data_IF_602767841020
#
_entry.id   IF_602767841020
#
_cell.length_a   1.000
_cell.length_b   1.000
_cell.length_c   1.000
_cell.angle_alpha   90.00
_cell.angle_beta   90.00
_cell.angle_gamma   90.00
#
_symmetry.space_group_name_H-M   'P 1'
#
loop_
_entity.id
_entity.type
_entity.pdbx_description
1 polymer ?
#
# COMPACT_ATOMS: atom_id res chain seq x y z
N UNK A 1 -0.77 -21.66 -17.00
CA UNK A 1 -0.77 -21.59 -18.62
C UNK A 1 -1.06 -20.65 -18.54
N UNK A 2 0.55 -20.54 -18.93
CA UNK A 2 1.20 -18.94 -19.26
C UNK A 2 0.07 -18.22 -20.45
N UNK A 3 -0.42 -17.69 -20.47
CA UNK A 3 -0.90 -16.36 -21.08
C UNK A 3 0.09 -15.05 -21.51
N UNK A 4 0.90 -15.41 -22.96
CA UNK A 4 1.90 -14.70 -23.15
C UNK A 4 0.95 -13.02 -23.60
N UNK A 5 0.83 -12.05 -22.81
CA UNK A 5 0.03 -11.21 -22.45
C UNK A 5 0.89 -10.43 -23.87
N UNK A 6 0.59 -9.55 -24.53
CA UNK A 6 1.33 -8.98 -25.64
C UNK A 6 2.81 -8.59 -25.15
N UNK A 7 3.83 -9.53 -25.41
CA UNK A 7 4.91 -9.04 -25.47
C UNK A 7 5.71 -8.51 -26.64
N UNK A 8 6.44 -6.96 -26.44
CA UNK A 8 6.94 -6.33 -27.42
C UNK A 8 8.64 -6.45 -27.30
N UNK A 9 9.23 -7.49 -28.31
CA UNK A 9 10.37 -8.17 -28.31
C UNK A 9 11.21 -7.62 -29.28
N UNK A 10 12.02 -6.86 -28.55
CA UNK A 10 13.02 -5.92 -29.89
C UNK A 10 13.11 -4.70 -29.52
N UNK A 11 12.30 -4.25 -28.68
CA UNK A 11 12.04 -2.45 -28.52
C UNK A 11 12.45 -2.22 -26.86
N UNK A 12 12.41 -0.95 -26.71
CA UNK A 12 13.23 -0.47 -25.79
C UNK A 12 11.71 0.25 -24.87
N UNK A 13 11.32 0.29 -23.84
CA UNK A 13 10.91 1.46 -22.96
C UNK A 13 10.97 2.48 -23.27
N UNK A 14 12.18 3.20 -23.51
CA UNK A 14 12.52 4.66 -23.70
C UNK A 14 11.64 4.75 -25.27
N UNK A 15 11.84 3.54 -26.08
CA UNK A 15 11.00 3.79 -27.17
C UNK A 15 9.13 3.55 -26.83
N UNK A 16 8.84 3.45 -26.25
CA UNK A 16 7.65 3.05 -25.83
C UNK A 16 6.76 4.55 -25.51
N UNK A 17 7.65 5.44 -24.60
CA UNK A 17 7.14 6.15 -23.90
C UNK A 17 7.40 7.47 -24.99
N UNK A 18 8.36 7.52 -25.82
CA UNK A 18 8.97 8.84 -26.69
C UNK A 18 8.03 8.48 -27.78
N UNK A 19 7.92 7.46 -28.22
CA UNK A 19 7.10 7.62 -29.48
C UNK A 19 5.38 7.71 -29.23
N UNK A 20 5.50 6.90 -28.41
CA UNK A 20 3.42 7.52 -27.65
C UNK A 20 3.56 8.65 -27.39
N UNK A 21 3.99 9.33 -26.71
CA UNK A 21 4.19 10.70 -26.23
C UNK A 21 4.20 11.48 -27.64
N UNK A 22 5.08 11.36 -28.35
CA UNK A 22 5.02 12.46 -29.74
C UNK A 22 4.26 12.12 -30.59
N UNK A 23 3.38 10.95 -31.01
CA UNK A 23 2.34 10.16 -31.62
C UNK A 23 0.93 11.15 -31.32
N UNK A 24 0.93 11.34 -30.02
CA UNK A 24 -0.24 12.02 -29.13
C UNK A 24 -0.54 13.50 -29.29
N UNK A 25 1.14 13.96 -28.88
CA UNK A 25 1.07 15.53 -28.59
C UNK A 25 1.35 16.17 -30.24
N UNK A 26 1.64 15.00 -31.45
CA UNK A 26 1.69 15.62 -32.73
C UNK A 26 -0.03 15.41 -33.19
N UNK A 27 -0.47 14.63 -33.15
CA UNK A 27 -2.25 14.45 -33.38
C UNK A 27 -3.34 15.44 -32.22
N UNK A 28 -2.81 15.88 -31.35
CA UNK A 28 -3.23 16.96 -30.29
C UNK A 28 -3.30 18.21 -31.46
N UNK A 29 -4.55 18.61 -31.74
CA UNK A 29 -4.92 19.77 -32.15
C UNK A 29 -5.20 20.76 -30.97
N UNK A 30 -4.81 20.55 -30.06
CA UNK A 30 -4.75 21.83 -28.66
C UNK A 30 -3.17 22.17 -28.11
N UNK A 31 -2.42 21.44 -29.08
CA UNK A 31 -0.85 21.52 -28.40
C UNK A 31 -0.88 20.99 -26.87
N UNK A 32 -1.57 20.21 -26.62
CA UNK A 32 -1.40 19.72 -25.23
C UNK A 32 0.02 18.61 -24.77
N UNK A 33 0.39 18.71 -23.85
CA UNK A 33 1.63 17.95 -23.66
C UNK A 33 1.08 16.82 -22.46
N UNK A 34 1.88 15.75 -23.00
CA UNK A 34 1.60 14.62 -22.08
C UNK A 34 2.72 14.69 -20.93
N UNK A 35 1.83 14.72 -19.81
CA UNK A 35 2.14 14.65 -18.55
C UNK A 35 1.81 13.45 -17.73
N UNK A 36 1.52 12.79 -17.86
CA UNK A 36 1.09 11.83 -17.71
C UNK A 36 1.30 10.46 -18.12
N UNK A 37 1.27 9.07 -17.45
CA UNK A 37 1.60 8.35 -18.28
C UNK A 37 0.74 7.04 -17.40
N UNK A 38 0.36 5.93 -17.79
CA UNK A 38 0.08 4.69 -17.53
C UNK A 38 0.62 3.16 -18.40
N UNK A 39 0.69 2.49 -17.86
CA UNK A 39 1.68 1.36 -18.48
C UNK A 39 0.24 0.53 -18.91
N UNK A 40 0.21 -0.23 -19.83
CA UNK A 40 -0.78 -1.28 -20.20
C UNK A 40 -0.69 -2.26 -19.38
N UNK A 41 -1.81 -3.11 -18.74
CA UNK A 41 -1.98 -4.04 -17.94
C UNK A 41 -1.01 -4.10 -16.50
N UNK A 42 -1.26 -2.58 -16.07
CA UNK A 42 -0.77 -2.55 -14.72
C UNK A 42 1.03 -3.13 -14.44
N UNK A 43 1.34 -3.36 -15.40
CA UNK A 43 3.21 -3.83 -15.68
C UNK A 43 3.90 -2.39 -15.14
N UNK A 44 4.37 -2.72 -14.40
CA UNK A 44 5.32 -1.75 -13.43
C UNK A 44 6.98 -1.89 -13.61
N UNK A 45 7.82 -2.00 -14.96
CA UNK A 45 9.15 -2.31 -14.72
C UNK A 45 9.60 -1.17 -13.44
N UNK A 46 10.86 -1.47 -13.10
CA UNK A 46 12.05 -0.82 -12.34
C UNK A 46 12.21 0.36 -12.90
N UNK A 47 12.53 0.32 -14.38
CA UNK A 47 13.30 1.70 -15.00
C UNK A 47 12.42 2.55 -15.18
N UNK A 48 10.79 2.42 -15.36
CA UNK A 48 10.08 3.48 -16.12
C UNK A 48 9.73 4.59 -14.92
N UNK A 49 10.14 4.53 -13.56
CA UNK A 49 10.43 6.10 -13.28
C UNK A 49 11.22 7.34 -13.44
N UNK A 50 12.43 6.75 -13.62
CA UNK A 50 13.74 7.51 -15.03
C UNK A 50 13.02 7.78 -16.27
N UNK A 51 12.76 6.72 -16.81
CA UNK A 51 12.37 7.00 -18.27
C UNK A 51 11.33 7.90 -18.41
N UNK A 52 10.47 7.98 -17.27
CA UNK A 52 9.24 9.18 -17.09
C UNK A 52 9.73 10.06 -16.98
N UNK A 53 10.84 10.36 -16.12
CA UNK A 53 11.28 11.79 -15.84
C UNK A 53 12.20 12.36 -16.81
N UNK A 54 12.98 11.92 -17.78
CA UNK A 54 13.47 11.79 -18.95
C UNK A 54 12.55 12.35 -20.00
N UNK A 55 11.48 12.02 -20.06
CA UNK A 55 10.69 12.59 -20.97
C UNK A 55 9.40 13.03 -20.45
N UNK A 56 9.68 13.93 -19.14
CA UNK A 56 9.09 14.86 -18.94
C UNK A 56 7.20 14.75 -18.53
N UNK A 57 7.08 13.22 -18.07
CA UNK A 57 6.15 12.56 -17.24
C UNK A 57 6.34 13.18 -16.04
N UNK A 58 5.14 13.72 -15.60
CA UNK A 58 5.23 14.16 -13.92
C UNK A 58 3.75 13.24 -13.21
N UNK A 59 2.91 12.60 -13.69
CA UNK A 59 2.07 11.62 -13.08
C UNK A 59 2.34 10.37 -13.55
N UNK A 60 1.93 9.72 -12.86
CA UNK A 60 1.76 7.67 -13.05
C UNK A 60 0.48 7.35 -12.79
N UNK A 61 -0.44 6.67 -13.14
CA UNK A 61 -1.17 5.71 -12.17
C UNK A 61 -1.20 4.51 -12.63
N UNK A 62 -0.30 3.95 -13.12
CA UNK A 62 0.08 2.45 -13.30
C UNK A 62 0.08 1.20 -12.23
N UNK A 63 -0.07 2.04 -10.71
CA UNK A 63 0.15 0.72 -9.50
C UNK A 63 -1.01 0.90 -9.41
N UNK A 64 -2.18 -0.65 -9.07
CA UNK A 64 -2.86 -0.64 -8.37
C UNK A 64 -2.87 -0.68 -6.78
N UNK A 65 -3.92 0.32 -6.17
CA UNK A 65 -4.10 0.71 -4.88
C UNK A 65 -4.10 -0.50 -3.79
N UNK A 66 -4.53 -1.31 -4.06
CA UNK A 66 -4.33 -2.86 -3.39
C UNK A 66 -2.85 -3.30 -3.48
N UNK A 67 -1.66 -3.41 -4.49
CA UNK A 67 -0.89 -3.65 -4.36
C UNK A 67 0.03 -2.83 -4.16
N UNK A 68 -0.16 -1.37 -4.18
CA UNK A 68 0.60 -0.35 -3.23
C UNK A 68 0.38 -0.32 -1.85
N UNK A 69 -0.57 -0.78 -1.17
CA UNK A 69 -1.20 -0.76 -0.21
C UNK A 69 -1.39 1.02 0.55
N UNK A 70 -2.14 1.65 -0.70
CA UNK A 70 -2.35 3.25 -0.48
C UNK A 70 -2.89 3.74 -1.89
N UNK A 71 -4.02 4.41 -1.07
CA UNK A 71 -4.72 5.20 -1.85
C UNK A 71 -4.13 6.62 -1.59
N UNK A 72 -3.67 7.32 -1.29
CA UNK A 72 -2.69 8.57 -1.45
C UNK A 72 -1.41 8.26 -2.43
N UNK A 73 -1.29 9.51 -2.58
CA UNK A 73 -0.36 9.45 -3.98
C UNK A 73 0.94 9.45 -3.36
N UNK A 74 2.29 9.41 -3.92
CA UNK A 74 3.62 9.74 -3.28
C UNK A 74 4.58 10.08 -4.23
N UNK A 75 5.11 9.96 -4.07
CA UNK A 75 7.07 10.36 -4.82
C UNK A 75 7.22 8.87 -5.00
N UNK A 76 7.45 8.65 -7.05
CA UNK A 76 8.28 7.49 -6.82
C UNK A 76 9.64 7.79 -6.86
N UNK A 77 10.77 6.77 -6.73
CA UNK A 77 11.93 6.56 -6.87
C UNK A 77 12.58 6.19 -8.04
N UNK A 78 13.85 6.46 -8.34
CA UNK A 78 14.70 5.96 -9.09
C UNK A 78 15.00 4.50 -9.47
N UNK A 79 15.06 3.77 -10.75
CA UNK A 79 14.80 2.14 -10.15
C UNK A 79 13.67 1.68 -9.36
N UNK A 80 12.72 2.34 -8.79
CA UNK A 80 11.86 2.37 -7.88
C UNK A 80 12.72 1.45 -6.49
N UNK A 81 13.85 2.11 -6.48
CA UNK A 81 14.62 1.81 -5.12
C UNK A 81 14.17 2.58 -4.35
N UNK A 82 15.56 2.89 -3.08
CA UNK A 82 15.22 4.15 -2.05
C UNK A 82 16.04 5.21 -2.24
N UNK A 83 17.02 5.39 -2.61
CA UNK A 83 18.22 6.00 -2.69
C UNK A 83 17.50 7.59 -3.39
N UNK A 84 16.99 7.78 -4.22
CA UNK A 84 16.86 8.91 -4.95
C UNK A 84 15.17 8.91 -4.99
N UNK A 85 14.45 9.92 -5.17
CA UNK A 85 13.30 10.51 -5.48
C UNK A 85 13.33 10.92 -7.01
N UNK A 86 12.48 10.80 -8.06
CA UNK A 86 12.64 11.60 -9.61
C UNK A 86 11.27 12.28 -9.17
N UNK A 87 11.01 13.32 -10.44
CA UNK A 87 10.05 14.20 -10.68
C UNK A 87 8.46 13.25 -10.94
N UNK A 88 8.34 12.19 -10.09
CA UNK A 88 7.28 11.61 -10.73
C UNK A 88 6.29 10.70 -9.66
N UNK A 89 4.99 11.46 -9.60
CA UNK A 89 4.43 10.93 -8.59
C UNK A 89 3.08 9.62 -9.20
N UNK A 90 3.30 9.10 -8.26
CA UNK A 90 2.28 7.73 -8.40
C UNK A 90 1.02 8.43 -7.67
N UNK A 91 -0.20 8.08 -9.05
CA UNK A 91 -1.60 7.76 -8.19
C UNK A 91 -2.07 6.36 -8.55
N UNK A 92 -2.25 5.37 -7.78
CA UNK A 92 -2.86 4.32 -7.78
C UNK A 92 -4.22 4.05 -8.57
N UNK A 93 -4.49 3.67 -9.13
CA UNK A 93 -5.51 2.67 -9.61
C UNK A 93 -6.45 2.23 -8.59
N UNK A 94 -7.62 2.92 -7.91
CA UNK A 94 -8.26 2.49 -6.97
C UNK A 94 -9.26 1.31 -7.74
N UNK A 95 -10.11 1.61 -8.59
CA UNK A 95 -10.83 0.63 -9.26
C UNK A 95 -10.99 1.11 -10.76
N UNK A 96 -10.94 -0.31 -11.29
CA UNK A 96 -12.01 -0.64 -13.24
C UNK A 96 -13.53 -1.13 -13.37
N UNK A 97 -13.97 -0.57 -14.66
CA UNK A 97 -14.82 -1.22 -14.94
C UNK A 97 -14.83 -2.86 -15.48
N UNK A 98 -13.59 -3.09 -15.21
CA UNK A 98 -13.16 -4.79 -15.64
C UNK A 98 -13.41 -5.40 -14.46
N UNK A 99 -13.71 -4.89 -13.36
CA UNK A 99 -13.43 -5.05 -11.71
C UNK A 99 -14.80 -5.61 -11.35
N UNK A 100 -16.05 -4.89 -12.28
CA UNK A 100 -17.53 -4.51 -11.65
C UNK A 100 -18.36 -5.45 -12.58
N UNK A 101 -19.35 -6.46 -12.16
CA UNK A 101 -20.25 -7.21 -12.45
C UNK A 101 -21.25 -7.61 -11.14
N UNK A 102 -22.58 -7.09 -12.18
CA UNK A 102 -22.84 -6.38 -13.63
C UNK A 102 -22.51 -4.84 -13.53
N UNK A 103 -22.10 -3.73 -14.42
CA UNK A 103 -22.43 -2.32 -14.43
C UNK A 103 -23.57 -2.30 -14.84
N UNK A 104 -24.05 -3.46 -15.64
CA UNK A 104 -25.62 -3.58 -16.37
C UNK A 104 -26.32 -4.20 -15.19
N UNK A 105 -27.50 -3.26 -14.61
CA UNK A 105 -28.87 -4.50 -14.18
C UNK A 105 -28.91 -4.32 -12.78
N UNK A 106 -28.20 -3.93 -11.56
CA UNK A 106 -28.31 -3.67 -10.01
C UNK A 106 -28.31 -2.01 -9.82
N UNK A 107 -29.14 -1.09 -10.54
CA UNK A 107 -28.70 -0.03 -10.11
C UNK A 107 -29.27 0.75 -8.51
N UNK A 108 -29.67 -0.50 -7.84
CA UNK A 108 -29.85 0.26 -6.75
C UNK A 108 -29.16 1.29 -5.64
N UNK A 109 -30.16 2.45 -5.16
CA UNK A 109 -29.55 3.53 -4.78
C UNK A 109 -29.60 2.86 -3.22
N UNK A 110 -27.94 3.51 -2.37
CA UNK A 110 -28.10 3.20 -1.09
C UNK A 110 -29.49 3.21 0.00
N UNK A 111 -29.91 2.14 0.46
CA UNK A 111 -31.21 2.59 1.26
C UNK A 111 -32.10 1.94 0.68
N UNK A 112 -32.62 1.73 -0.71
CA UNK A 112 -33.55 1.54 -1.82
C UNK A 112 -33.73 -0.37 -1.02
N UNK A 113 -35.29 -1.29 -1.40
CA UNK A 113 -35.72 -2.19 -1.25
C UNK A 113 -34.89 -2.93 -2.06
N UNK A 114 -34.61 -2.89 -3.29
CA UNK A 114 -34.01 -3.55 -4.43
C UNK A 114 -32.30 -3.55 -4.42
N UNK A 115 -32.25 -2.99 -3.27
CA UNK A 115 -30.57 -3.55 -3.34
C UNK A 115 -30.18 -4.74 -2.42
N UNK A 116 -29.23 -5.37 -3.10
CA UNK A 116 -28.03 -6.19 -2.55
C UNK A 116 -26.82 -5.29 -2.45
N UNK A 117 -26.28 -5.58 -1.18
CA UNK A 117 -25.21 -5.19 -1.11
C UNK A 117 -23.76 -5.32 -1.86
N UNK A 118 -24.15 -6.07 -2.77
CA UNK A 118 -22.63 -6.20 -3.66
C UNK A 118 -23.21 -5.63 -5.12
N UNK A 119 -23.88 -4.45 -5.33
CA UNK A 119 -24.09 -3.27 -6.62
C UNK A 119 -22.83 -2.95 -6.77
N UNK A 120 -22.05 -2.64 -8.63
CA UNK A 120 -21.08 -1.73 -8.40
C UNK A 120 -21.41 -0.49 -8.07
N UNK A 121 -22.54 0.81 -8.12
CA UNK A 121 -22.74 1.30 -7.72
C UNK A 121 -22.11 1.70 -5.83
N UNK A 122 -23.12 0.60 -5.37
CA UNK A 122 -22.39 0.60 -3.85
C UNK A 122 -21.29 0.60 -3.32
N UNK A 123 -20.80 -0.57 -3.96
CA UNK A 123 -19.31 -0.50 -3.77
C UNK A 123 -17.96 1.11 -4.01
N UNK A 124 -18.39 0.82 -4.87
CA UNK A 124 -17.35 2.23 -5.60
C UNK A 124 -18.32 3.33 -4.15
N UNK A 125 -19.20 3.51 -4.36
CA UNK A 125 -20.02 4.53 -3.10
C UNK A 125 -19.89 4.28 -2.03
N UNK A 126 -19.41 3.83 -0.98
CA UNK A 126 -18.78 2.64 0.08
C UNK A 126 -17.68 3.41 0.02
N UNK A 127 -16.66 2.99 -0.67
CA UNK A 127 -15.10 2.66 -1.05
C UNK A 127 -15.11 4.11 -1.00
N UNK A 128 -15.06 5.19 -1.64
CA UNK A 128 -15.41 6.88 -2.10
C UNK A 128 -15.42 7.55 -0.47
N UNK A 129 -16.13 7.03 -0.17
CA UNK A 129 -16.68 7.28 1.37
C UNK A 129 -15.67 6.75 2.67
N UNK A 130 -14.85 5.66 2.36
CA UNK A 130 -13.68 5.31 3.15
C UNK A 130 -12.34 5.95 2.66
N UNK A 131 -12.09 6.31 1.45
CA UNK A 131 -11.26 6.89 1.14
C UNK A 131 -10.96 8.72 1.39
N UNK A 132 -12.34 9.29 1.16
CA UNK A 132 -12.57 10.46 2.01
C UNK A 132 -12.16 11.15 3.70
N UNK A 133 -12.25 9.67 3.92
CA UNK A 133 -12.15 10.27 5.85
C UNK A 133 -10.78 10.56 5.71
N UNK A 134 -9.94 10.09 4.93
CA UNK A 134 -8.55 10.52 5.20
C UNK A 134 -7.49 10.91 4.51
N UNK A 135 -8.51 11.38 2.93
CA UNK A 135 -8.25 12.72 2.40
C UNK A 135 -7.91 11.83 1.14
N UNK A 136 -7.43 10.71 0.97
CA UNK A 136 -7.22 9.74 -0.24
C UNK A 136 -7.62 10.16 -1.37
N UNK A 137 -6.88 10.06 -2.54
CA UNK A 137 -7.22 9.73 -4.06
C UNK A 137 -8.16 8.53 -4.41
N UNK A 138 -9.03 9.28 -5.30
CA UNK A 138 -9.81 7.93 -6.24
C UNK A 138 -9.85 7.69 -7.03
N UNK A 139 -9.18 6.65 -8.36
CA UNK A 139 -8.98 6.50 -9.74
C UNK A 139 -9.66 5.70 -9.97
N UNK A 140 -10.63 5.88 -10.83
CA UNK A 140 -11.35 5.25 -11.76
C UNK A 140 -11.00 4.67 -13.35
N UNK A 141 -10.25 3.66 -13.44
CA UNK A 141 -10.00 3.19 -14.75
C UNK A 141 -11.60 2.85 -15.44
N UNK A 142 -11.47 3.35 -16.96
CA UNK A 142 -12.88 3.04 -17.89
C UNK A 142 -12.70 3.33 -18.84
N UNK A 143 -12.64 1.80 -19.56
CA UNK A 143 -12.60 1.34 -21.06
C UNK A 143 -13.78 2.28 -21.81
N UNK A 144 -13.58 2.55 -23.25
CA UNK A 144 -14.53 2.86 -24.14
C UNK A 144 -15.59 2.18 -23.90
N UNK A 145 -15.49 1.02 -24.38
CA UNK A 145 -16.08 -1.00 -24.59
C UNK A 145 -15.33 -1.60 -24.21
N UNK A 146 -15.87 -2.86 -23.07
CA UNK A 146 -15.56 -3.80 -23.01
C UNK A 146 -16.15 -4.96 -23.45
N UNK A 147 -15.43 -5.49 -24.52
CA UNK A 147 -15.87 -6.81 -25.38
C UNK A 147 -15.52 -7.71 -24.08
N UNK A 148 -16.65 -8.47 -24.16
CA UNK A 148 -16.19 -10.01 -23.67
C UNK A 148 -15.24 -10.67 -24.01
N UNK A 149 -13.84 -10.62 -24.50
CA UNK A 149 -12.97 -11.15 -25.03
C UNK A 149 -12.76 -12.30 -24.19
N UNK A 150 -13.58 -13.68 -23.66
CA UNK A 150 -13.45 -14.84 -23.71
C UNK A 150 -12.49 -15.13 -22.48
N UNK A 151 -12.49 -13.93 -21.58
CA UNK A 151 -11.37 -13.82 -20.19
C UNK A 151 -12.67 -14.64 -19.22
N UNK A 152 -11.94 -15.38 -18.69
CA UNK A 152 -12.51 -16.33 -17.30
C UNK A 152 -13.64 -15.31 -16.57
N UNK A 153 -12.69 -14.36 -16.26
CA UNK A 153 -13.77 -13.62 -15.72
C UNK A 153 -14.43 -12.37 -15.88
N UNK A 154 -14.48 -11.85 -17.24
CA UNK A 154 -14.99 -11.11 -17.80
C UNK A 154 -16.62 -11.66 -18.92
N UNK A 155 -17.33 -11.72 -18.45
CA UNK A 155 -18.19 -12.79 -19.18
C UNK A 155 -19.24 -12.26 -19.63
N UNK A 156 -19.24 -10.67 -19.71
CA UNK A 156 -20.67 -9.85 -19.94
C UNK A 156 -19.78 -9.03 -20.81
N UNK A 157 -20.24 -8.54 -21.78
CA UNK A 157 -20.10 -7.36 -22.47
C UNK A 157 -20.71 -6.10 -21.73
N UNK A 158 -20.10 -5.11 -22.02
CA UNK A 158 -19.92 -3.70 -21.21
C UNK A 158 -20.07 -2.68 -22.39
N UNK A 159 -21.55 -2.01 -22.52
CA UNK A 159 -21.41 -1.17 -23.50
C UNK A 159 -20.81 0.01 -23.21
N UNK A 160 -20.51 1.21 -23.71
CA UNK A 160 -20.58 2.18 -23.16
C UNK A 160 -21.60 2.69 -22.40
N UNK A 161 -22.96 3.00 -22.94
CA UNK A 161 -24.07 3.48 -22.28
C UNK A 161 -24.02 2.84 -21.11
N UNK A 162 -23.58 1.45 -20.23
CA UNK A 162 -23.79 1.25 -19.43
C UNK A 162 -22.84 1.79 -18.53
N UNK A 163 -21.80 2.31 -19.08
CA UNK A 163 -20.56 3.14 -17.97
C UNK A 163 -20.74 4.57 -18.16
N UNK A 164 -21.56 5.09 -19.08
CA UNK A 164 -22.27 6.37 -18.83
C UNK A 164 -23.15 6.23 -17.68
N UNK A 165 -24.45 5.01 -17.73
CA UNK A 165 -24.99 5.24 -16.46
C UNK A 165 -24.55 5.58 -15.71
N UNK A 166 -23.64 4.54 -15.29
CA UNK A 166 -22.69 4.46 -14.13
C UNK A 166 -22.22 6.01 -13.42
N UNK A 167 -21.39 6.41 -14.17
CA UNK A 167 -21.21 7.82 -14.21
C UNK A 167 -21.63 8.49 -13.68
N UNK A 168 -23.50 8.92 -14.69
CA UNK A 168 -24.25 9.71 -14.10
C UNK A 168 -25.14 9.33 -13.05
N UNK A 169 -25.16 8.20 -12.52
CA UNK A 169 -25.25 8.07 -11.12
C UNK A 169 -24.06 8.06 -10.00
N UNK A 170 -23.27 7.85 -9.98
CA UNK A 170 -22.00 7.89 -9.44
C UNK A 170 -22.05 9.21 -8.96
N UNK A 171 -21.78 9.82 -9.76
CA UNK A 171 -21.31 11.16 -9.71
C UNK A 171 -21.60 11.94 -8.64
N UNK A 172 -23.25 12.71 -8.89
CA UNK A 172 -23.77 13.23 -7.85
C UNK A 172 -24.22 12.26 -6.58
N UNK A 173 -23.64 11.05 -6.57
CA UNK A 173 -23.47 10.48 -5.15
C UNK A 173 -22.13 10.78 -3.91
N UNK A 174 -21.10 10.83 -4.60
CA UNK A 174 -19.61 11.50 -3.74
C UNK A 174 -19.35 13.16 -4.15
N UNK A 175 -19.83 13.53 -5.09
CA UNK A 175 -19.55 14.79 -5.40
C UNK A 175 -19.60 15.87 -4.02
N UNK A 176 -20.23 15.80 -3.10
CA UNK A 176 -20.11 16.21 -1.77
C UNK A 176 -19.05 16.48 -1.13
N UNK A 177 -18.29 14.78 -1.28
CA UNK A 177 -17.46 14.49 -0.28
C UNK A 177 -15.97 14.61 -1.51
N UNK A 178 -15.95 14.85 -3.01
CA UNK A 178 -15.05 14.93 -3.58
C UNK A 178 -14.83 15.76 -4.39
N UNK A 179 -13.47 16.19 -5.38
CA UNK A 179 -12.99 16.81 -6.01
C UNK A 179 -12.55 16.29 -6.82
N UNK A 180 -13.40 16.86 -8.28
CA UNK A 180 -13.01 15.94 -9.98
C UNK A 180 -12.03 16.27 -10.31
N UNK A 181 -10.89 16.14 -11.09
CA UNK A 181 -9.74 17.16 -11.62
C UNK A 181 -9.07 15.88 -12.18
N UNK A 182 -8.65 16.43 -13.26
CA UNK A 182 -7.50 15.43 -14.44
C UNK A 182 -6.06 15.05 -13.63
N UNK A 183 -5.31 13.97 -14.19
CA UNK A 183 -4.54 13.36 -13.49
C UNK A 183 -3.45 15.03 -13.23
N UNK A 184 -3.57 15.65 -14.68
CA UNK A 184 -2.45 17.00 -14.22
C UNK A 184 -3.00 17.58 -13.11
N UNK A 185 -4.40 18.10 -13.06
CA UNK A 185 -4.38 19.16 -11.85
C UNK A 185 -4.19 18.38 -10.65
N UNK A 186 -4.74 17.56 -10.32
CA UNK A 186 -4.79 16.64 -9.34
C UNK A 186 -3.48 16.63 -8.68
N UNK A 187 -2.37 16.24 -9.89
CA UNK A 187 -0.75 16.08 -9.94
C UNK A 187 -0.29 17.51 -9.27
N UNK A 188 -0.44 18.71 -10.81
CA UNK A 188 -0.17 19.52 -10.02
C UNK A 188 -0.04 20.37 -8.61
N UNK A 189 -1.80 20.29 -8.03
CA UNK A 189 -2.13 20.32 -6.44
C UNK A 189 -1.31 19.55 -5.94
N UNK A 190 -1.52 18.46 -6.14
CA UNK A 190 -0.04 17.24 -4.95
C UNK A 190 1.03 17.86 -4.82
N UNK A 191 1.61 17.52 -5.87
CA UNK A 191 3.27 18.91 -5.86
C UNK A 191 3.24 19.83 -5.26
N UNK A 192 2.02 20.69 -5.20
CA UNK A 192 2.02 22.26 -4.34
C UNK A 192 2.39 22.12 -3.18
N UNK A 193 0.84 20.69 -2.92
CA UNK A 193 0.94 20.87 -1.00
C UNK A 193 1.93 19.39 -0.46
N UNK A 194 2.70 18.96 -0.85
CA UNK A 194 3.39 18.52 -0.73
C UNK A 194 5.21 19.17 -0.22
N UNK A 195 4.85 20.41 -1.28
CA UNK A 195 6.22 21.71 -0.80
C UNK A 195 5.56 22.32 -0.28
N UNK A 196 4.64 22.63 0.71
CA UNK A 196 4.32 23.54 1.42
C UNK A 196 4.63 23.92 3.04
N UNK A 197 4.97 24.41 3.30
CA UNK A 197 5.36 24.41 4.43
C UNK A 197 4.54 24.95 5.46
N UNK A 198 4.12 24.63 6.48
CA UNK A 198 3.69 25.44 7.81
C UNK A 198 4.23 25.18 9.09
N UNK A 199 4.57 26.56 9.75
CA UNK A 199 4.51 27.16 10.74
C UNK A 199 4.07 28.16 11.43
N UNK A 200 4.30 27.81 12.99
CA UNK A 200 2.96 28.88 14.02
C UNK A 200 3.74 28.81 15.27
N UNK A 201 3.22 30.04 15.86
CA UNK A 201 3.59 30.47 17.07
C UNK A 201 2.53 31.00 17.83
N UNK A 202 2.25 30.81 19.28
CA UNK A 202 1.07 31.12 19.84
C UNK A 202 2.04 32.15 21.22
N UNK A 203 1.42 33.55 21.44
CA UNK A 203 2.03 34.43 22.26
C UNK A 203 0.38 34.92 23.03
N UNK A 204 0.12 34.58 24.01
CA UNK A 204 -1.18 34.49 24.82
C UNK A 204 -2.31 33.88 24.15
N UNK A 205 -3.08 34.44 23.66
CA UNK A 205 -3.98 34.05 23.36
C UNK A 205 -4.28 34.30 21.75
N UNK A 206 -2.71 34.78 20.95
CA UNK A 206 -2.96 34.68 19.54
C UNK A 206 -2.30 33.38 19.18
N UNK A 207 -2.65 33.22 17.90
CA UNK A 207 -1.95 31.93 17.21
C UNK A 207 -1.52 33.02 15.39
N UNK A 208 -0.11 33.21 15.50
CA UNK A 208 -0.03 33.08 13.95
C UNK A 208 0.67 32.32 13.17
N UNK A 209 0.26 31.57 12.18
CA UNK A 209 0.47 30.02 11.31
C UNK A 209 0.80 31.27 10.22
N UNK A 210 2.17 30.75 9.84
CA UNK A 210 3.11 31.24 8.41
C UNK A 210 2.64 30.24 7.59
N UNK A 211 2.33 30.36 6.21
CA UNK A 211 2.27 29.33 5.10
C UNK A 211 3.24 30.11 4.15
N UNK A 212 4.17 28.55 3.65
CA UNK A 212 5.02 29.15 2.74
C UNK A 212 5.03 28.40 1.42
N UNK A 213 4.28 28.83 0.39
CA UNK A 213 3.80 28.37 -0.86
C UNK A 213 5.92 28.37 -1.93
N UNK A 214 5.79 27.24 -2.23
CA UNK A 214 6.86 27.91 -3.58
C UNK A 214 6.44 27.47 -4.86
N UNK A 215 5.50 27.25 -4.93
CA UNK A 215 4.16 27.06 -5.66
C UNK A 215 3.30 27.46 -5.80
N UNK A 216 2.38 27.95 -6.96
CA UNK A 216 1.15 28.19 -6.83
C UNK A 216 0.04 27.32 -6.80
N UNK A 217 -0.50 27.44 -5.87
CA UNK A 217 -1.64 26.27 -5.82
C UNK A 217 -2.99 26.82 -5.70
N UNK A 218 -4.37 25.90 -6.03
CA UNK A 218 -5.36 26.63 -5.86
C UNK A 218 -6.47 25.64 -4.53
N UNK A 219 -7.16 26.90 -4.02
CA UNK A 219 -7.51 26.59 -2.66
C UNK A 219 -6.74 25.30 -1.47
N UNK A 220 -5.88 25.73 -1.14
CA UNK A 220 -5.29 24.59 -0.33
C UNK A 220 -5.60 24.94 1.25
N UNK A 221 -6.22 23.78 1.55
CA UNK A 221 -7.19 23.43 2.78
C UNK A 221 -6.15 23.23 3.78
N UNK A 222 -6.45 24.09 5.35
CA UNK A 222 -5.45 23.85 6.10
C UNK A 222 -6.25 23.43 7.74
N UNK A 223 -6.01 22.76 7.89
CA UNK A 223 -6.90 21.87 9.48
C UNK A 223 -5.99 22.59 10.31
N UNK A 224 -7.24 23.10 11.29
CA UNK A 224 -6.88 23.75 12.54
C UNK A 224 -7.61 23.08 13.33
N UNK A 225 -7.12 23.53 15.28
CA UNK A 225 -7.71 23.17 16.16
C UNK A 225 -9.22 23.93 16.37
N UNK A 226 -10.14 23.49 16.54
CA UNK A 226 -11.82 23.92 16.38
C UNK A 226 -11.78 24.70 17.64
N UNK A 227 -11.00 24.99 18.14
CA UNK A 227 -11.01 26.09 19.41
C UNK A 227 -10.27 27.19 18.96
N UNK A 228 -9.59 27.15 17.72
CA UNK A 228 -9.02 28.61 17.68
C UNK A 228 -9.82 29.06 16.94
N UNK A 229 -9.83 30.45 16.44
CA UNK A 229 -10.77 31.27 15.14
C UNK A 229 -10.28 32.04 14.85
N UNK A 230 -10.25 32.20 13.92
CA UNK A 230 -9.74 32.65 12.12
C UNK A 230 -9.94 34.48 12.37
N UNK A 231 -8.81 35.08 12.97
CA UNK A 231 -8.85 36.64 13.07
C UNK A 231 -8.56 37.22 11.64
N UNK A 232 -7.61 37.11 11.37
CA UNK A 232 -6.77 37.53 10.34
C UNK A 232 -6.25 36.56 9.39
N UNK A 233 -5.99 37.67 7.54
CA UNK A 233 -5.38 37.10 7.11
C UNK A 233 -4.48 37.53 5.86
N UNK A 234 -3.47 37.10 5.32
CA UNK A 234 -3.08 38.57 4.55
C UNK A 234 -3.03 37.49 3.09
N UNK A 235 -4.28 36.76 2.90
CA UNK A 235 -4.11 36.28 1.51
C UNK A 235 -6.29 36.21 1.50
N UNK A 236 -6.87 36.01 0.49
CA UNK A 236 -8.11 35.58 0.34
C UNK A 236 -8.37 34.35 0.83
N UNK A 237 -9.26 34.47 1.61
CA UNK A 237 -9.48 32.92 2.67
C UNK A 237 -11.01 32.44 2.51
N UNK A 238 -11.39 31.17 2.72
CA UNK A 238 -12.85 31.11 3.44
C UNK A 238 -12.50 29.56 4.04
N UNK A 239 -13.87 30.02 5.17
CA UNK A 239 -13.75 29.02 6.56
C UNK A 239 -14.95 28.28 6.40
N UNK A 240 -15.00 27.16 5.42
CA UNK A 240 -16.33 26.21 5.15
C UNK A 240 -17.41 25.65 6.40
N UNK A 241 -15.80 25.18 7.37
CA UNK A 241 -16.50 24.63 8.59
C UNK A 241 -15.74 25.19 9.81
N UNK A 242 -16.07 24.77 11.04
CA UNK A 242 -14.83 24.72 12.43
C UNK A 242 -13.66 24.27 11.77
N UNK A 243 -12.29 24.84 12.09
CA UNK A 243 -11.21 23.89 12.25
C UNK A 243 -10.78 23.82 10.36
N UNK A 244 -11.15 24.32 9.95
CA UNK A 244 -11.00 24.40 8.35
C UNK A 244 -10.61 25.71 7.47
N UNK A 245 -9.42 26.08 6.96
CA UNK A 245 -9.69 27.06 6.50
C UNK A 245 -9.00 26.77 5.10
N UNK A 246 -9.85 27.30 4.15
CA UNK A 246 -9.08 27.25 1.99
C UNK A 246 -8.36 28.66 2.27
N UNK A 247 -7.13 28.46 1.66
CA UNK A 247 -6.96 29.99 0.85
C UNK A 247 -7.33 29.75 -0.54
N UNK A 248 -8.21 30.69 -0.41
CA UNK A 248 -9.28 30.81 -1.91
C UNK A 248 -8.74 31.22 -3.06
N UNK A 249 -8.88 30.40 -4.00
CA UNK A 249 -8.69 30.54 -5.68
C UNK A 249 -7.33 30.20 -5.49
N UNK A 250 -6.15 30.90 -6.57
CA UNK A 250 -5.43 30.42 -7.36
C UNK A 250 -4.32 31.70 -5.91
N UNK A 251 -3.37 31.12 -5.43
CA UNK A 251 -2.97 31.59 -4.84
C UNK A 251 -1.55 31.46 -5.45
N UNK A 252 -0.52 32.57 -5.14
CA UNK A 252 0.72 32.84 -6.00
C UNK A 252 1.85 32.23 -4.46
N UNK A 253 3.10 31.77 -5.69
CA UNK A 253 4.51 31.67 -4.72
C UNK A 253 4.05 32.51 -3.61
N UNK A 254 4.67 32.56 -2.51
CA UNK A 254 5.08 33.53 -1.21
C UNK A 254 4.78 32.81 0.08
N UNK A 255 4.99 33.75 0.74
CA UNK A 255 4.47 33.43 2.64
C UNK A 255 3.34 34.53 2.61
N UNK A 256 2.33 33.65 3.45
CA UNK A 256 1.11 34.15 3.77
C UNK A 256 1.28 34.07 5.64
N UNK A 257 0.28 34.91 5.79
CA UNK A 257 0.09 34.42 7.99
C UNK A 257 -1.36 34.68 7.78
N UNK A 258 -1.58 33.37 8.70
CA UNK A 258 -2.78 33.83 9.48
C UNK A 258 -3.18 33.65 10.38
N UNK A 259 -3.99 34.43 11.24
CA UNK A 259 -3.72 35.04 12.32
C UNK A 259 -5.24 34.48 13.31
N UNK A 260 -5.10 33.74 14.29
CA UNK A 260 -6.05 33.06 15.28
C UNK A 260 -5.93 33.69 16.45
N UNK A 261 -7.36 33.40 17.17
CA UNK A 261 -7.56 33.49 18.61
C UNK A 261 -7.63 32.26 19.10
N UNK A 262 -7.40 31.99 20.16
CA UNK A 262 -7.39 30.74 21.18
C UNK A 262 -7.60 30.92 22.69
N UNK A 263 -8.60 29.96 23.16
CA UNK A 263 -8.40 30.43 24.75
C UNK A 263 -7.34 30.04 25.45
N UNK A 264 -6.27 29.09 25.03
CA UNK A 264 -5.42 28.66 25.95
C UNK A 264 -4.40 29.85 25.96
N UNK A 265 -3.83 29.73 27.38
CA UNK A 265 -2.86 30.86 27.99
C UNK A 265 -1.28 30.36 28.15
N UNK A 266 -1.55 28.87 27.91
CA UNK A 266 -0.14 28.67 28.16
C UNK A 266 0.95 27.86 26.57
N UNK A 267 1.87 28.51 26.98
CA UNK A 267 3.43 28.00 26.64
C UNK A 267 3.60 27.75 25.09
N UNK A 268 4.44 28.50 24.34
CA UNK A 268 5.56 28.11 22.89
C UNK A 268 5.49 26.71 22.75
N UNK A 269 4.54 26.31 22.31
CA UNK A 269 4.92 25.48 21.37
C UNK A 269 5.39 25.92 20.08
N UNK A 270 6.27 25.63 19.22
CA UNK A 270 6.82 25.78 18.16
C UNK A 270 6.23 24.32 17.04
N UNK A 271 6.29 24.30 16.16
CA UNK A 271 6.47 23.20 15.10
C UNK A 271 7.45 22.82 14.94
N UNK A 272 8.06 21.70 14.81
CA UNK A 272 9.18 21.47 14.20
C UNK A 272 9.77 22.04 12.67
N UNK A 273 10.56 22.98 13.03
CA UNK A 273 10.71 23.67 11.68
C UNK A 273 11.24 22.77 10.58
N UNK A 274 9.94 22.25 9.71
CA UNK A 274 10.16 21.41 8.34
C UNK A 274 10.87 22.77 7.47
N UNK A 275 11.89 22.88 7.51
CA UNK A 275 12.72 23.39 5.95
C UNK A 275 12.53 22.65 4.55
N UNK A 276 11.98 23.04 4.02
CA UNK A 276 12.34 21.94 2.44
C UNK A 276 13.62 22.52 2.71
N UNK A 277 14.38 21.20 2.20
CA UNK A 277 15.73 21.52 1.87
C UNK A 277 15.64 21.20 0.27
N UNK A 278 15.54 22.04 -0.40
CA UNK A 278 15.17 22.38 -1.78
C UNK A 278 16.87 21.98 -2.63
N UNK A 279 17.92 21.42 -2.08
CA UNK A 279 19.00 21.26 -2.34
C UNK A 279 19.52 20.13 -1.81
N UNK A 280 19.32 18.61 -2.66
CA UNK A 280 20.50 17.75 -1.78
C UNK A 280 21.47 17.68 -2.91
N UNK A 281 22.72 17.94 -2.75
CA UNK A 281 23.89 17.99 -3.64
C UNK A 281 23.94 16.85 -4.16
N UNK A 282 24.13 16.56 -5.09
CA UNK A 282 24.61 15.24 -6.09
C UNK A 282 26.08 15.35 -5.88
N UNK A 283 26.21 14.24 -4.89
CA UNK A 283 27.73 13.26 -4.81
C UNK A 283 27.55 11.72 -5.36
N UNK A 284 27.65 11.53 -6.83
CA UNK A 284 28.15 10.08 -7.64
C UNK A 284 29.35 9.55 -6.98
N UNK A 285 29.18 8.54 -6.38
CA UNK A 285 30.29 7.70 -5.60
C UNK A 285 30.25 6.39 -6.10
N UNK A 286 31.23 5.41 -6.80
CA UNK A 286 30.74 4.04 -7.10
C UNK A 286 30.89 3.35 -6.00
N UNK A 287 30.49 2.54 -6.19
CA UNK A 287 30.85 1.12 -5.43
C UNK A 287 32.06 0.84 -4.47
N UNK A 288 31.27 0.95 -2.73
CA UNK A 288 31.99 0.65 -2.01
C UNK A 288 30.91 -0.01 -1.05
N UNK A 289 31.30 -1.66 -0.44
CA UNK A 289 30.70 -2.27 0.87
C UNK A 289 30.81 -1.75 2.05
N UNK A 290 29.95 -1.72 2.96
CA UNK A 290 29.64 -1.23 4.39
C UNK A 290 29.00 -2.37 5.05
N UNK A 291 30.16 -2.63 5.83
CA UNK A 291 29.29 -3.62 7.02
C UNK A 291 28.49 -2.52 8.02
N UNK A 292 27.60 -3.40 8.60
CA UNK A 292 26.84 -2.10 9.73
C UNK A 292 26.53 -3.39 10.70
N UNK A 293 27.03 -3.19 11.83
CA UNK A 293 26.15 -3.58 13.26
C UNK A 293 25.91 -2.57 14.41
N UNK A 294 24.86 -2.17 15.26
CA UNK A 294 23.90 -2.57 15.63
C UNK A 294 23.12 -2.30 15.96
N UNK A 295 21.88 -2.71 15.76
CA UNK A 295 20.24 -2.56 16.64
C UNK A 295 19.76 -4.27 16.82
N UNK A 296 19.13 -4.25 17.80
CA UNK A 296 19.26 -5.61 18.09
C UNK A 296 18.45 -6.74 17.56
N UNK A 297 18.95 -7.54 16.67
CA UNK A 297 18.90 -8.16 15.42
C UNK A 297 17.91 -8.61 15.98
N UNK A 298 16.49 -8.70 14.89
CA UNK A 298 15.40 -8.80 14.70
C UNK A 298 15.52 -9.67 13.52
N UNK A 299 15.60 -10.69 12.70
CA UNK A 299 15.14 -11.21 11.77
C UNK A 299 13.51 -11.33 11.43
N UNK A 300 13.19 -10.81 10.31
CA UNK A 300 11.69 -10.89 9.88
C UNK A 300 11.92 -11.96 9.18
N UNK A 301 11.24 -13.30 9.49
CA UNK A 301 11.31 -14.42 8.29
C UNK A 301 10.06 -14.72 7.49
N UNK A 302 9.14 -13.85 7.52
CA UNK A 302 7.98 -13.44 7.13
C UNK A 302 7.03 -12.12 7.83
N UNK A 303 7.02 -11.27 6.86
CA UNK A 303 6.10 -10.17 7.42
C UNK A 303 4.33 -10.25 6.40
N UNK A 304 4.35 -11.13 5.80
CA UNK A 304 3.36 -11.09 4.74
C UNK A 304 2.53 -9.43 3.87
N UNK A 305 3.64 -8.71 4.24
CA UNK A 305 2.96 -7.32 3.82
C UNK A 305 3.57 -7.22 1.92
N UNK A 306 4.13 -8.31 1.42
CA UNK A 306 4.43 -8.33 0.28
C UNK A 306 3.37 -9.21 -0.58
N UNK A 307 2.48 -9.60 -1.31
CA UNK A 307 1.90 -10.29 -1.59
C UNK A 307 2.49 -10.81 -2.69
N UNK A 308 3.31 -10.11 -3.65
CA UNK A 308 3.59 -10.28 -4.95
C UNK A 308 4.93 -11.25 -4.26
N UNK A 309 6.20 -11.18 -3.37
CA UNK A 309 6.88 -11.66 -2.81
C UNK A 309 5.88 -13.23 -2.49
N UNK A 310 4.79 -13.25 -1.56
CA UNK A 310 4.43 -14.49 -1.11
C UNK A 310 4.06 -15.42 -2.55
N UNK A 311 3.35 -14.71 -3.31
CA UNK A 311 2.49 -15.24 -4.64
C UNK A 311 3.88 -15.63 -5.48
N UNK A 312 5.11 -15.67 -5.22
CA UNK A 312 6.53 -16.19 -5.89
C UNK A 312 7.06 -17.17 -4.64
N UNK A 313 6.04 -17.70 -3.69
CA UNK A 313 6.54 -18.22 -2.69
C UNK A 313 7.95 -17.81 -2.08
N UNK A 314 7.77 -16.83 -1.90
CA UNK A 314 9.05 -16.14 -1.37
C UNK A 314 8.86 -15.35 0.31
N UNK A 315 9.72 -15.71 1.50
CA UNK A 315 9.41 -15.20 2.38
C UNK A 315 10.28 -13.73 2.51
N UNK A 316 10.37 -12.83 3.64
CA UNK A 316 11.08 -11.62 3.33
C UNK A 316 12.62 -11.81 3.59
N UNK A 317 13.14 -13.27 3.77
CA UNK A 317 14.20 -13.52 3.26
C UNK A 317 14.72 -13.95 2.23
N UNK A 318 13.78 -13.83 1.17
CA UNK A 318 14.32 -14.06 -0.23
C UNK A 318 14.21 -15.88 -0.14
N UNK A 319 13.69 -16.46 0.43
CA UNK A 319 13.29 -17.76 0.87
C UNK A 319 12.25 -18.52 0.46
N UNK A 320 12.09 -19.71 0.12
CA UNK A 320 10.90 -20.84 0.02
C UNK A 320 9.82 -20.79 1.03
N UNK A 321 8.88 -20.40 0.60
CA UNK A 321 7.70 -20.21 2.15
C UNK A 321 6.36 -20.73 1.15
N UNK A 322 5.79 -22.40 1.75
CA UNK A 322 4.73 -22.91 1.20
C UNK A 322 4.03 -23.65 1.88
N UNK A 323 2.99 -24.48 1.77
CA UNK A 323 2.11 -25.42 2.20
C UNK A 323 2.24 -26.74 1.37
N UNK A 324 3.09 -26.88 0.58
CA UNK A 324 3.09 -27.64 -0.54
C UNK A 324 1.65 -28.61 -0.82
N UNK A 325 0.52 -27.48 -0.95
CA UNK A 325 -0.78 -27.96 -1.48
C UNK A 325 -1.51 -29.09 -0.65
N UNK A 326 -0.81 -28.52 0.73
CA UNK A 326 -1.85 -29.53 1.53
C UNK A 326 -2.96 -28.75 2.41
N UNK A 327 -2.86 -27.55 2.33
CA UNK A 327 -4.02 -26.55 2.76
C UNK A 327 -5.13 -26.66 1.65
N UNK A 328 -6.02 -26.46 1.79
CA UNK A 328 -6.93 -27.35 1.35
C UNK A 328 -8.04 -25.54 0.56
N UNK A 329 -6.83 -25.72 -0.58
CA UNK A 329 -7.14 -24.57 -1.82
C UNK A 329 -6.92 -23.31 -1.32
N UNK A 330 -6.89 -22.46 -0.01
CA UNK A 330 -6.59 -21.33 0.23
C UNK A 330 -6.01 -21.09 1.31
N UNK A 331 -4.73 -20.79 0.33
CA UNK A 331 -3.37 -19.74 1.16
C UNK A 331 -3.44 -18.82 0.02
N UNK A 332 -3.87 -17.75 1.09
CA UNK A 332 -3.90 -16.34 0.15
C UNK A 332 -3.42 -14.67 1.20
N UNK A 333 -2.10 -14.20 0.59
CA UNK A 333 -1.73 -12.97 1.45
C UNK A 333 -2.71 -11.91 1.09
N UNK A 334 -3.47 -10.99 2.37
CA UNK A 334 -4.35 -10.23 2.68
C UNK A 334 -3.10 -8.69 2.77
N UNK A 335 -2.96 -7.50 2.39
CA UNK A 335 -2.61 -6.28 2.82
C UNK A 335 -1.97 -6.93 4.30
N UNK A 336 -1.14 -7.28 4.62
CA UNK A 336 -0.39 -7.45 5.57
C UNK A 336 -0.44 -8.96 6.76
N UNK A 337 -1.63 -9.64 6.19
CA UNK A 337 -1.13 -10.83 6.77
C UNK A 337 -1.69 -12.34 5.67
N UNK A 338 -1.02 -13.48 5.95
CA UNK A 338 -1.00 -14.76 5.51
C UNK A 338 -2.56 -15.52 6.10
N UNK A 339 -3.89 -15.97 4.94
CA UNK A 339 -5.01 -16.95 5.52
C UNK A 339 -4.48 -18.08 5.14
N UNK A 340 -4.82 -19.12 6.20
CA UNK A 340 -4.34 -20.55 5.67
C UNK A 340 -5.81 -21.48 5.87
N UNK A 341 -6.10 -21.81 4.73
CA UNK A 341 -7.70 -23.10 4.89
C UNK A 341 -7.03 -24.39 5.42
N UNK A 342 -6.88 -24.95 6.72
CA UNK A 342 -6.51 -26.25 7.31
C UNK A 342 -7.52 -27.17 7.39
N UNK A 343 -6.47 -28.63 7.08
CA UNK A 343 -6.85 -30.15 7.53
C UNK A 343 -5.82 -30.47 8.62
N UNK A 344 -6.69 -31.89 8.87
CA UNK A 344 -5.63 -32.72 9.61
C UNK A 344 -4.31 -32.85 9.46
N UNK A 345 -3.82 -33.15 8.17
CA UNK A 345 -3.04 -33.54 7.33
C UNK A 345 -2.27 -32.14 6.75
N UNK A 346 -2.37 -30.96 6.74
CA UNK A 346 -2.07 -29.74 6.29
C UNK A 346 -0.83 -29.06 7.32
N UNK A 347 0.23 -28.41 6.33
CA UNK A 347 1.16 -28.13 6.93
C UNK A 347 1.12 -26.73 6.05
N UNK A 348 1.98 -25.69 6.58
CA UNK A 348 3.10 -24.91 6.31
C UNK A 348 3.96 -24.53 6.62
N UNK A 349 5.51 -23.97 5.98
CA UNK A 349 6.65 -23.86 6.12
C UNK A 349 7.30 -22.36 5.39
N UNK A 350 8.29 -22.34 6.15
CA UNK A 350 9.21 -20.96 5.97
C UNK A 350 10.08 -21.24 6.13
N UNK A 351 11.26 -20.87 4.70
CA UNK A 351 12.69 -21.33 4.99
C UNK A 351 13.71 -20.00 5.90
N UNK A 352 14.11 -20.38 6.76
CA UNK A 352 15.28 -19.44 7.55
C UNK A 352 16.92 -18.85 5.99
N UNK A 353 17.12 -19.91 5.71
CA UNK A 353 17.84 -19.26 4.52
C UNK A 353 17.99 -19.95 3.54
N UNK A 354 18.99 -19.90 2.77
CA UNK A 354 19.30 -21.40 1.85
C UNK A 354 19.39 -22.98 1.94
N UNK A 355 18.42 -23.93 1.35
CA UNK A 355 18.57 -25.04 1.60
C UNK A 355 19.69 -25.88 1.69
N UNK A 356 20.96 -25.27 1.59
CA UNK A 356 22.59 -26.05 0.96
C UNK A 356 23.10 -25.36 2.17
N UNK A 357 22.72 -24.38 3.24
CA UNK A 357 23.47 -23.78 4.43
C UNK A 357 22.95 -23.66 5.48
N UNK A 358 24.02 -24.10 6.54
CA UNK A 358 23.62 -23.60 7.94
C UNK A 358 23.37 -22.73 8.69
N UNK A 359 22.10 -22.13 8.85
CA UNK A 359 21.99 -20.80 9.01
C UNK A 359 22.07 -20.67 10.46
N UNK A 360 23.30 -20.06 11.09
CA UNK A 360 23.01 -19.85 13.09
C UNK A 360 22.30 -18.97 13.57
N UNK A 361 21.11 -18.84 14.06
CA UNK A 361 20.53 -18.69 14.78
C UNK A 361 20.77 -18.83 16.51
N UNK A 362 21.78 -19.09 16.73
CA UNK A 362 22.33 -19.21 18.24
C UNK A 362 22.36 -18.12 18.77
N UNK A 363 22.07 -16.87 18.38
CA UNK A 363 22.72 -15.48 18.76
C UNK A 363 21.26 -14.36 19.10
N UNK A 364 20.05 -15.32 18.46
CA UNK A 364 18.80 -15.11 19.22
C UNK A 364 18.14 -15.67 20.33
N UNK A 365 16.95 -15.58 21.23
CA UNK A 365 16.30 -15.98 21.84
C UNK A 365 14.94 -16.24 21.55
N UNK A 366 14.13 -15.73 21.03
CA UNK A 366 12.78 -16.25 20.83
C UNK A 366 12.42 -16.08 19.32
N UNK A 367 11.59 -17.14 18.97
CA UNK A 367 10.68 -17.22 18.14
C UNK A 367 9.13 -16.52 18.11
N UNK A 368 8.83 -15.54 17.55
CA UNK A 368 7.58 -14.55 17.77
C UNK A 368 7.01 -14.76 16.31
N UNK A 369 5.56 -15.06 16.67
CA UNK A 369 4.27 -15.12 15.73
C UNK A 369 3.03 -15.08 16.01
N UNK A 370 2.54 -13.85 15.26
CA UNK A 370 0.92 -13.66 15.44
C UNK A 370 0.38 -13.99 14.52
N UNK A 371 -0.92 -15.00 15.57
CA UNK A 371 -1.87 -15.68 15.25
C UNK A 371 -3.51 -14.95 15.29
N UNK A 372 -4.40 -15.41 14.57
CA UNK A 372 -5.77 -15.20 15.13
C UNK A 372 -6.39 -16.90 14.30
N UNK A 373 -7.63 -17.03 14.62
CA UNK A 373 -8.10 -18.03 14.11
C UNK A 373 -9.69 -18.16 14.19
N UNK A 374 -10.04 -17.31 13.16
CA UNK A 374 -11.38 -16.33 12.61
C UNK A 374 -12.48 -17.59 12.74
N UNK A 375 -14.04 -16.91 13.61
CA UNK A 375 -15.00 -17.80 13.93
C UNK A 375 -14.82 -19.38 14.91
N UNK A 376 -13.61 -19.03 15.79
CA UNK A 376 -13.14 -19.73 17.14
C UNK A 376 -13.22 -21.24 16.86
N UNK A 377 -13.32 -21.80 15.43
CA UNK A 377 -12.98 -22.67 15.30
C UNK A 377 -11.22 -23.52 15.26
N UNK A 378 -11.14 -24.50 16.74
CA UNK A 378 -10.05 -25.44 16.02
C UNK A 378 -8.65 -24.94 16.54
N UNK A 379 -8.23 -24.21 17.19
CA UNK A 379 -7.00 -23.31 17.39
C UNK A 379 -5.82 -24.55 18.21
N UNK A 380 -5.84 -25.81 18.06
CA UNK A 380 -4.72 -26.47 18.37
C UNK A 380 -3.68 -27.10 17.19
N UNK A 381 -2.72 -26.66 17.16
CA UNK A 381 -1.66 -26.47 16.55
C UNK A 381 0.11 -26.80 16.58
N UNK A 382 0.87 -27.57 16.10
CA UNK A 382 2.41 -27.13 16.39
C UNK A 382 3.03 -26.21 15.68
N UNK A 383 4.05 -25.05 16.11
CA UNK A 383 4.81 -24.75 15.86
C UNK A 383 6.07 -25.35 16.02
N UNK A 384 7.22 -25.29 15.09
CA UNK A 384 7.90 -26.22 14.87
C UNK A 384 9.35 -25.64 14.37
N UNK A 385 10.83 -26.05 14.86
CA UNK A 385 11.60 -25.54 14.07
C UNK A 385 12.08 -26.88 13.42
N UNK A 386 12.73 -26.39 12.02
CA UNK A 386 13.40 -27.63 11.19
C UNK A 386 14.86 -27.47 11.86
N UNK A 387 16.11 -28.20 11.64
CA UNK A 387 16.91 -28.03 11.47
C UNK A 387 18.09 -29.36 11.01
N UNK A 388 19.27 -28.55 10.72
CA UNK A 388 20.11 -29.64 9.92
C UNK A 388 21.21 -30.01 10.49
N UNK A 389 21.57 -31.24 10.21
CA UNK A 389 22.89 -31.83 10.48
C UNK A 389 23.81 -30.98 10.07
N UNK A 390 24.59 -30.62 10.92
CA UNK A 390 25.48 -29.73 11.29
C UNK A 390 27.10 -30.17 10.18
N UNK A 391 27.10 -31.38 9.66
CA UNK A 391 28.06 -31.67 8.90
C UNK A 391 27.42 -31.73 7.80
N UNK A 392 25.99 -31.68 7.37
CA UNK A 392 25.21 -31.95 6.22
C UNK A 392 24.15 -31.39 5.86
N UNK A 393 24.75 -29.51 5.83
CA UNK A 393 23.75 -28.87 5.77
C UNK A 393 22.36 -28.96 4.93
N UNK A 394 22.47 -29.89 3.99
CA UNK A 394 21.79 -30.24 2.80
C UNK A 394 20.44 -31.39 3.39
N UNK A 395 20.49 -31.92 4.27
CA UNK A 395 19.93 -32.90 5.22
C UNK A 395 19.52 -32.65 6.65
N UNK A 396 18.04 -32.63 6.46
CA UNK A 396 17.24 -32.15 7.87
C UNK A 396 16.95 -32.73 8.39
N UNK A 397 16.85 -32.82 9.59
CA UNK A 397 17.14 -33.16 10.76
C UNK A 397 15.30 -33.36 11.40
N UNK A 398 14.32 -34.65 12.03
CA UNK A 398 12.95 -34.24 12.22
C UNK A 398 12.73 -32.76 12.84
N UNK A 399 11.31 -33.16 12.83
CA UNK A 399 10.60 -31.58 13.32
C UNK A 399 10.68 -31.21 14.85
N UNK A 400 11.03 -30.01 15.15
CA UNK A 400 11.23 -29.56 16.84
C UNK A 400 10.13 -29.28 16.88
N UNK A 401 8.85 -29.49 17.97
CA UNK A 401 7.65 -29.05 17.66
C UNK A 401 7.33 -28.95 19.25
N UNK A 402 6.69 -27.55 19.50
CA UNK A 402 5.99 -27.00 20.42
C UNK A 402 4.41 -26.79 20.37
N UNK A 403 3.53 -27.36 20.94
CA UNK A 403 2.24 -27.62 20.49
C UNK A 403 1.79 -26.15 21.73
N UNK A 404 0.51 -26.09 20.76
CA UNK A 404 -0.08 -24.06 20.50
C UNK A 404 -1.49 -25.01 21.04
N UNK A 405 -2.09 -24.46 22.17
CA UNK A 405 -3.58 -24.38 22.41
C UNK A 405 -4.04 -24.32 23.22
N UNK A 406 -5.38 -24.88 23.64
CA UNK A 406 -5.96 -25.07 25.37
C UNK A 406 -5.24 -25.99 26.10
N UNK A 407 -5.02 -25.35 27.52
CA UNK A 407 -4.08 -26.46 28.09
C UNK A 407 -2.72 -26.72 27.29
N UNK A 408 -1.59 -25.95 26.86
CA UNK A 408 -0.78 -25.80 26.68
C UNK A 408 -0.03 -24.79 27.55
N UNK A 409 1.58 -24.85 27.18
CA UNK A 409 2.59 -23.60 28.05
C UNK A 409 1.84 -22.46 27.07
N UNK A 410 1.65 -22.70 25.90
CA UNK A 410 1.82 -21.76 24.58
C UNK A 410 0.10 -21.51 24.36
N UNK A 411 -0.77 -21.21 25.66
CA UNK A 411 -2.38 -21.02 24.91
C UNK A 411 -2.53 -19.41 24.28
N UNK A 412 -3.57 -20.04 23.55
CA UNK A 412 -4.08 -18.40 22.93
C UNK A 412 -5.66 -18.34 24.09
N UNK A 413 -5.57 -17.00 24.24
CA UNK A 413 -7.02 -16.43 25.17
C UNK A 413 -7.79 -16.43 24.63
N UNK A 414 -8.06 -15.49 23.22
CA UNK A 414 -8.90 -15.39 22.81
C UNK A 414 -8.69 -15.08 21.53
N UNK A 415 -8.97 -16.45 20.62
CA UNK A 415 -8.81 -16.76 19.38
C UNK A 415 -9.40 -15.99 18.20
N UNK A 416 -10.18 -15.23 18.45
CA UNK A 416 -10.84 -14.52 17.11
C UNK A 416 -10.07 -13.11 17.32
N UNK A 417 -9.44 -12.76 17.98
CA UNK A 417 -8.23 -11.55 17.76
C UNK A 417 -6.96 -12.11 17.80
N UNK A 418 -6.06 -10.78 17.28
CA UNK A 418 -4.74 -10.83 16.95
C UNK A 418 -4.13 -11.38 18.53
N UNK A 419 -2.80 -11.89 18.45
CA UNK A 419 -2.48 -12.35 19.50
C UNK A 419 -1.17 -12.88 18.99
N UNK A 420 0.00 -12.45 20.10
CA UNK A 420 1.50 -12.59 19.87
C UNK A 420 2.05 -13.74 20.62
N UNK A 421 2.57 -14.73 20.19
CA UNK A 421 3.04 -16.19 20.85
C UNK A 421 4.41 -15.76 20.76
N UNK A 422 5.01 -15.20 21.89
CA UNK A 422 6.77 -15.22 22.37
C UNK A 422 7.37 -17.16 22.61
N UNK A 423 7.93 -17.71 21.86
CA UNK A 423 8.45 -18.98 22.38
C UNK A 423 10.06 -18.78 22.03
N UNK A 424 10.28 -19.53 23.74
CA UNK A 424 11.87 -19.28 23.42
C UNK A 424 12.53 -20.16 22.37
N UNK A 425 13.53 -19.72 22.09
CA UNK A 425 14.45 -20.94 21.25
C UNK A 425 14.42 -22.37 21.67
N UNK A 426 15.25 -22.01 23.13
CA UNK A 426 15.01 -23.29 24.07
C UNK A 426 14.30 -24.10 23.95
N UNK A 427 12.75 -23.97 23.66
CA UNK A 427 11.75 -24.61 23.96
C UNK A 427 11.71 -25.78 22.86
N UNK A 428 12.50 -25.32 21.54
CA UNK A 428 12.09 -26.41 20.30
C UNK A 428 13.22 -27.54 20.60
N UNK A 429 14.32 -27.36 21.39
CA UNK A 429 15.69 -28.55 21.19
C UNK A 429 16.51 -28.48 20.05
N UNK A 430 15.93 -27.71 19.00
CA UNK A 430 16.60 -27.33 17.66
C UNK A 430 18.29 -27.12 17.84
N UNK A 431 18.88 -27.58 17.06
CA UNK A 431 20.18 -26.93 16.72
C UNK A 431 20.26 -25.55 16.42
N UNK A 432 20.76 -24.04 17.00
CA UNK A 432 20.45 -23.17 16.32
C UNK A 432 21.04 -22.46 15.34
N UNK A 433 22.46 -23.32 15.32
CA UNK A 433 23.50 -23.22 14.33
C UNK A 433 23.46 -23.83 13.00
N UNK A 434 22.12 -24.34 12.67
CA UNK A 434 21.71 -24.86 11.16
C UNK A 434 20.08 -24.42 11.21
N UNK A 435 19.54 -24.41 11.74
CA UNK A 435 18.34 -23.57 11.64
C UNK A 435 18.23 -23.72 10.04
N UNK A 436 16.83 -24.70 9.97
CA UNK A 436 15.99 -24.53 7.97
C UNK A 436 15.00 -23.89 8.14
N UNK A 437 14.36 -24.09 8.66
CA UNK A 437 12.40 -23.63 8.91
C UNK A 437 11.55 -23.47 9.98
N UNK A 438 11.04 -22.90 9.77
CA UNK A 438 9.88 -22.48 10.48
C UNK A 438 8.97 -23.17 9.70
N UNK A 439 7.69 -24.03 10.89
CA UNK A 439 6.59 -24.58 10.36
C UNK A 439 5.50 -24.83 11.13
N UNK A 440 4.28 -24.89 10.50
CA UNK A 440 2.94 -25.22 11.10
C UNK A 440 2.44 -26.42 10.55
N UNK A 441 2.11 -27.22 11.55
CA UNK A 441 1.10 -28.07 11.12
C UNK A 441 0.21 -28.57 12.38
N UNK A 442 -0.46 -30.25 12.16
CA UNK A 442 -1.25 -30.73 13.16
C UNK A 442 -2.26 -30.14 13.33
N UNK A 443 -2.79 -28.97 12.56
CA UNK A 443 -3.73 -28.60 12.93
C UNK A 443 -5.48 -29.45 13.08
N UNK A 444 -6.49 -29.43 13.72
CA UNK A 444 -7.64 -30.28 14.20
C UNK A 444 -8.36 -30.00 13.17
N UNK A 445 -9.17 -30.89 12.77
CA UNK A 445 -10.14 -30.68 11.69
C UNK A 445 -10.10 -30.32 10.51
N UNK A 446 -11.04 -29.09 10.16
CA UNK A 446 -11.04 -27.62 9.29
C UNK A 446 -11.43 -26.56 9.70
N UNK A 447 -10.37 -25.79 9.08
CA UNK A 447 -10.18 -24.42 9.61
C UNK A 447 -9.77 -23.25 9.01
N UNK A 448 -9.58 -22.13 9.51
CA UNK A 448 -8.75 -21.19 9.04
C UNK A 448 -7.68 -20.98 10.02
N UNK A 449 -6.78 -20.12 10.04
CA UNK A 449 -5.85 -19.33 10.84
C UNK A 449 -5.04 -18.25 9.85
N UNK A 450 -5.41 -17.67 10.44
CA UNK A 450 -4.94 -16.16 10.08
C UNK A 450 -3.34 -16.08 10.30
N UNK A 451 -2.07 -15.12 9.51
CA UNK A 451 -0.91 -15.40 10.25
C UNK A 451 -0.29 -13.98 10.15
N UNK A 452 0.02 -13.19 10.87
CA UNK A 452 0.38 -11.69 10.69
C UNK A 452 2.16 -11.90 10.44
N UNK A 453 2.75 -12.03 11.15
CA UNK A 453 4.20 -12.11 10.95
C UNK A 453 5.29 -13.15 11.69
N UNK A 454 6.55 -13.43 11.66
CA UNK A 454 7.20 -14.24 12.02
C UNK A 454 8.43 -13.52 11.86
N UNK A 455 9.15 -13.75 13.26
CA UNK A 455 10.78 -12.99 12.94
C UNK A 455 11.33 -13.60 14.46
N UNK A 456 12.31 -14.10 14.32
CA UNK A 456 13.49 -14.25 15.25
C UNK A 456 14.32 -13.07 16.06
N UNK A 457 14.03 -13.34 17.50
CA UNK A 457 15.03 -11.77 18.00
C UNK A 457 15.43 -12.42 19.37
#
# INVERSE_FOLDING_TARGET
TNVLWFATVGHSLIGEVRISKFLLESISTKGDIVRSYRTGHLIYPNEMPDIWEQNGIKYSSTGAANDQNTNLPYQLFSNRGYSQEVDVLEFCMTSSDEDLDPINGVWALPGTGNYTDGSALYQQYTLVHKIAKYGGSYTFLLHPTSFGVGIPWATRVQLFSDKLDFQNAFHPLVRNISYFDTMGGRGDFTKARLNAGIDWTISGTTVNAIVKLPMAIKNLTLNYPTTWKLVKATTAVSVPVPGAVILSGFVAPGTYTLTFSTASTTSTLSAPTVTPNSTFAITTSAAHIITVPAVPARVVVDDFSDPVRYNNQNNSLHQYTHDDNTMRDRTTVWADWLLLDFSNASYWYSLLGPKTECNDYSHFTNLNVAFRFPGKKAYRFNVNLQDAVPTACGTTNAFNAVAVGPNTTYALTDVDTWQQLTIPLTAFGANLTALKAVTFNKFPGNGTVEVDYIYIS
#
